data_IF_868638431768
#
_entry.id   IF_868638431768
#
_cell.length_a   1.000
_cell.length_b   1.000
_cell.length_c   1.000
_cell.angle_alpha   90.00
_cell.angle_beta   90.00
_cell.angle_gamma   90.00
#
_symmetry.space_group_name_H-M   'P 1'
#
loop_
_entity.id
_entity.type
_entity.pdbx_description
1 polymer ?
#
# COMPACT_ATOMS: atom_id res chain seq x y z
N UNK A 1 3.95 -13.48 4.73
CA UNK A 1 4.16 -12.44 5.87
C UNK A 1 4.59 -13.21 6.68
N UNK A 2 4.64 -12.73 7.84
CA UNK A 2 5.18 -13.54 9.18
C UNK A 2 4.01 -12.95 10.49
N UNK A 3 3.67 -13.69 11.30
CA UNK A 3 2.96 -13.18 12.07
C UNK A 3 3.01 -11.87 12.66
N UNK A 4 2.48 -11.14 13.75
CA UNK A 4 3.12 -9.79 13.98
C UNK A 4 3.61 -8.78 12.64
N UNK A 5 3.50 -9.10 11.35
CA UNK A 5 3.81 -8.08 10.52
C UNK A 5 3.15 -7.73 9.07
N UNK A 6 2.65 -6.77 8.48
CA UNK A 6 2.45 -6.62 7.28
C UNK A 6 3.60 -6.32 6.48
N UNK A 7 3.13 -6.71 5.24
CA UNK A 7 4.26 -6.58 4.30
C UNK A 7 3.96 -5.57 3.17
N UNK A 8 4.91 -4.23 3.11
CA UNK A 8 4.77 -3.69 1.72
C UNK A 8 6.16 -3.98 0.85
N UNK A 9 5.90 -4.03 -0.70
CA UNK A 9 6.78 -4.07 -1.35
C UNK A 9 7.21 -2.81 -2.13
N UNK A 10 7.84 -2.88 -2.87
CA UNK A 10 8.60 -1.37 -4.14
C UNK A 10 7.99 -1.75 -5.04
N UNK A 11 7.54 -0.12 -5.49
CA UNK A 11 6.47 0.30 -6.56
C UNK A 11 7.65 1.16 -7.63
N UNK A 12 7.48 0.41 -9.00
CA UNK A 12 7.69 1.55 -10.22
C UNK A 12 6.71 2.33 -10.72
N UNK A 13 6.58 3.24 -11.06
CA UNK A 13 5.69 4.07 -12.09
C UNK A 13 5.94 3.96 -13.48
N UNK A 14 4.73 3.39 -14.62
CA UNK A 14 5.08 3.87 -15.62
C UNK A 14 4.87 5.50 -16.51
N UNK A 15 5.48 5.76 -17.34
CA UNK A 15 5.18 6.63 -18.08
C UNK A 15 3.57 6.31 -18.46
N UNK A 16 2.97 7.16 -19.33
CA UNK A 16 1.90 6.81 -19.95
C UNK A 16 2.48 6.05 -21.61
N UNK A 17 3.39 6.45 -22.08
CA UNK A 17 3.71 6.06 -22.90
C UNK A 17 4.21 4.47 -23.29
N UNK A 18 5.02 4.30 -21.76
CA UNK A 18 5.73 3.08 -21.37
C UNK A 18 4.25 1.82 -20.84
N UNK A 19 3.38 2.23 -20.20
CA UNK A 19 1.71 1.83 -19.77
C UNK A 19 1.34 0.88 -20.94
N UNK A 20 0.83 2.55 -22.14
CA UNK A 20 0.36 1.95 -23.31
C UNK A 20 1.29 0.82 -24.45
N UNK A 21 2.29 1.13 -24.25
CA UNK A 21 3.24 0.27 -24.79
C UNK A 21 2.92 -1.57 -24.26
N UNK A 22 3.33 -1.31 -22.73
CA UNK A 22 3.17 -2.60 -22.13
C UNK A 22 1.75 -3.68 -22.46
N UNK A 23 0.75 -2.81 -22.60
CA UNK A 23 -0.58 -3.41 -22.96
C UNK A 23 -1.09 -3.47 -23.73
N UNK A 24 -0.11 -2.59 -25.41
CA UNK A 24 -0.24 -3.19 -26.53
C UNK A 24 0.74 -4.42 -27.11
N UNK A 25 1.93 -4.59 -26.52
CA UNK A 25 2.68 -5.64 -26.68
C UNK A 25 2.38 -6.86 -25.47
N UNK A 26 1.35 -6.45 -24.81
CA UNK A 26 1.11 -7.66 -23.43
C UNK A 26 2.56 -7.89 -23.11
N UNK A 27 3.67 -7.05 -22.51
CA UNK A 27 4.50 -7.52 -21.81
C UNK A 27 5.31 -6.57 -21.04
N UNK A 28 5.54 -6.96 -19.84
CA UNK A 28 6.18 -6.53 -18.62
C UNK A 28 7.32 -7.20 -18.28
N UNK A 29 7.81 -7.12 -19.31
CA UNK A 29 9.27 -8.19 -19.00
C UNK A 29 10.26 -6.62 -18.92
N UNK A 30 10.03 -5.99 -17.37
CA UNK A 30 10.86 -4.51 -17.27
C UNK A 30 11.70 -4.35 -16.35
N UNK A 31 12.79 -4.03 -16.87
CA UNK A 31 14.19 -3.57 -15.83
C UNK A 31 14.16 -2.17 -15.84
N UNK A 32 15.63 -2.05 -14.91
CA UNK A 32 16.17 -0.79 -14.68
C UNK A 32 16.09 -0.11 -15.57
N UNK A 33 16.67 -0.42 -17.08
CA UNK A 33 17.37 0.11 -17.91
C UNK A 33 15.98 0.51 -18.88
N UNK A 34 14.56 -0.13 -18.90
CA UNK A 34 13.33 0.13 -19.30
C UNK A 34 13.16 1.72 -19.81
N UNK A 35 12.67 2.55 -20.81
CA UNK A 35 12.19 3.71 -20.63
C UNK A 35 11.17 3.43 -20.07
N UNK A 36 10.74 5.17 -19.56
CA UNK A 36 9.56 5.41 -19.20
C UNK A 36 9.33 5.13 -18.15
N UNK A 37 10.41 4.76 -17.16
CA UNK A 37 10.61 4.22 -15.77
C UNK A 37 10.75 5.74 -14.32
N UNK A 38 9.60 5.61 -14.11
CA UNK A 38 10.03 6.48 -12.36
C UNK A 38 10.06 5.56 -11.43
N UNK A 39 11.30 5.99 -10.15
CA UNK A 39 11.28 5.16 -8.83
C UNK A 39 12.46 3.91 -9.75
N UNK A 40 13.16 3.89 -11.01
CA UNK A 40 13.84 2.98 -11.57
C UNK A 40 14.64 2.12 -10.75
N UNK A 41 15.13 2.58 -9.42
CA UNK A 41 15.85 1.83 -8.68
C UNK A 41 15.20 0.79 -7.51
N UNK A 42 13.87 0.85 -7.97
CA UNK A 42 13.01 -0.03 -7.19
C UNK A 42 12.72 -1.09 -8.41
N UNK A 43 13.19 -1.33 -9.56
CA UNK A 43 13.06 -2.29 -9.94
C UNK A 43 14.75 -3.49 -10.43
N UNK A 44 15.43 -3.14 -9.24
CA UNK A 44 16.41 -4.29 -8.99
C UNK A 44 15.82 -5.53 -8.08
N UNK A 45 15.95 -6.05 -9.03
CA UNK A 45 15.86 -7.72 -8.01
C UNK A 45 16.83 -8.25 -7.65
N UNK A 46 17.42 -8.09 -6.56
CA UNK A 46 18.41 -9.03 -5.99
C UNK A 46 17.98 -9.71 -4.70
N UNK A 47 18.41 -11.10 -4.18
CA UNK A 47 18.22 -11.86 -2.98
C UNK A 47 19.00 -11.41 -2.09
N UNK A 48 20.36 -10.75 -2.41
CA UNK A 48 21.37 -10.56 -1.70
C UNK A 48 20.87 -9.32 -1.07
N UNK A 49 20.49 -8.22 -1.94
CA UNK A 49 20.42 -6.82 -1.29
C UNK A 49 19.03 -6.97 -0.82
N UNK A 50 18.31 -7.56 -0.59
CA UNK A 50 16.81 -7.85 -0.24
C UNK A 50 17.23 -8.09 1.38
N UNK A 51 17.92 -8.77 1.38
CA UNK A 51 18.45 -9.53 2.97
C UNK A 51 18.99 -8.09 3.74
N UNK A 52 19.74 -7.95 2.94
CA UNK A 52 20.54 -6.33 3.53
C UNK A 52 20.07 -5.51 3.98
N UNK A 53 18.63 -5.00 2.83
CA UNK A 53 18.40 -3.97 3.20
C UNK A 53 16.62 -4.09 3.41
N UNK A 54 15.85 -5.24 3.79
CA UNK A 54 14.44 -5.09 3.76
C UNK A 54 14.52 -5.06 5.56
N UNK A 55 14.38 -4.23 5.56
CA UNK A 55 13.30 -3.30 7.65
C UNK A 55 12.43 -3.82 7.93
N UNK A 56 12.03 -3.80 9.45
CA UNK A 56 10.66 -3.26 10.33
C UNK A 56 11.17 -1.69 10.53
N UNK A 57 9.48 -1.01 10.27
CA UNK A 57 8.96 0.45 10.50
C UNK A 57 8.09 0.46 11.15
N UNK A 58 7.57 1.23 11.65
CA UNK A 58 6.33 1.85 12.41
C UNK A 58 6.17 3.13 11.98
N UNK A 59 6.38 3.74 11.28
CA UNK A 59 6.72 4.94 10.32
C UNK A 59 5.63 4.84 9.27
N UNK A 60 4.86 5.61 9.38
CA UNK A 60 3.66 5.73 8.22
C UNK A 60 3.95 6.20 7.42
N UNK A 61 5.57 7.15 6.85
CA UNK A 61 6.23 7.66 5.94
C UNK A 61 6.24 6.59 4.91
N UNK A 62 5.51 7.11 3.56
CA UNK A 62 5.83 6.30 2.54
C UNK A 62 4.87 5.05 2.42
N UNK A 63 3.66 4.88 3.11
CA UNK A 63 2.98 3.32 3.30
C UNK A 63 2.53 3.88 1.86
N UNK A 64 1.84 2.53 1.20
CA UNK A 64 0.77 2.49 -0.05
C UNK A 64 0.43 0.74 -0.33
N UNK A 65 -0.69 0.37 0.08
CA UNK A 65 -1.41 -0.66 0.05
C UNK A 65 -1.48 -0.87 -1.20
N UNK A 66 -1.02 -0.72 -2.48
CA UNK A 66 -1.36 -1.34 -3.87
C UNK A 66 -0.23 -2.07 -3.71
N UNK A 67 1.20 -2.62 -3.16
CA UNK A 67 1.83 -3.75 -3.01
C UNK A 67 2.23 -4.24 -1.62
N UNK A 68 0.55 -4.67 -0.87
CA UNK A 68 0.81 -5.08 0.46
C UNK A 68 0.53 -6.55 0.23
N UNK A 69 1.48 -7.23 1.74
CA UNK A 69 0.82 -9.02 2.42
C UNK A 69 0.59 -8.57 3.75
N UNK A 70 -0.40 -9.20 4.23
CA UNK A 70 -0.45 -9.36 5.78
C UNK A 70 -1.45 -10.11 5.56
N UNK A 71 -1.63 -10.81 7.13
CA UNK A 71 -2.88 -11.99 7.37
C UNK A 71 -4.38 -11.31 6.86
N UNK A 72 -5.41 -12.43 6.79
CA UNK A 72 -6.58 -12.22 6.92
C UNK A 72 -7.06 -12.33 8.35
N UNK A 73 -6.55 -12.75 9.17
CA UNK A 73 -6.65 -12.13 10.36
C UNK A 73 -6.10 -10.81 11.36
N UNK A 74 -5.63 -10.23 10.79
CA UNK A 74 -5.19 -8.73 10.71
C UNK A 74 -5.62 -7.51 9.86
N UNK A 75 -6.75 -8.02 9.03
CA UNK A 75 -7.41 -7.50 8.53
C UNK A 75 -8.98 -7.77 8.85
N UNK A 76 -9.18 -8.81 9.24
CA UNK A 76 -10.81 -8.84 10.13
C UNK A 76 -10.23 -7.82 11.39
N UNK A 77 -9.19 -8.14 12.02
CA UNK A 77 -9.03 -7.24 13.51
C UNK A 77 -9.24 -5.88 13.59
N UNK A 78 -8.72 -5.58 12.37
CA UNK A 78 -8.89 -3.85 11.89
C UNK A 78 -10.17 -3.78 11.38
N UNK A 79 -11.14 -4.44 11.12
CA UNK A 79 -11.82 -4.21 10.26
C UNK A 79 -11.64 -3.64 8.49
N UNK A 80 -10.55 -4.50 8.05
CA UNK A 80 -10.83 -4.11 6.76
C UNK A 80 -10.28 -2.43 6.51
N UNK A 81 -10.19 -1.55 5.53
CA UNK A 81 -10.63 -0.66 5.23
C UNK A 81 -11.47 0.38 5.30
N UNK A 82 -11.60 1.67 6.08
CA UNK A 82 -12.77 2.64 6.40
C UNK A 82 -13.35 2.77 5.55
N UNK A 83 -14.57 2.50 4.92
CA UNK A 83 -15.72 3.38 3.81
C UNK A 83 -15.90 4.08 4.42
N UNK A 84 -15.58 5.44 5.25
CA UNK A 84 -15.73 7.01 5.38
C UNK A 84 -14.63 7.29 4.90
N UNK A 85 -13.51 6.77 4.24
CA UNK A 85 -12.73 7.21 3.00
C UNK A 85 -13.11 7.78 1.62
N UNK A 86 -13.72 8.82 1.49
CA UNK A 86 -14.19 8.55 0.51
C UNK A 86 -13.21 9.89 -1.02
N UNK A 87 -12.93 9.69 -2.28
CA UNK A 87 -11.83 9.90 -2.71
C UNK A 87 -10.81 9.71 -2.63
N UNK A 88 -9.57 10.76 -3.11
CA UNK A 88 -8.56 10.74 -2.84
C UNK A 88 -7.57 11.05 -1.85
N UNK A 89 -6.90 10.34 -0.99
CA UNK A 89 -5.95 10.05 0.08
C UNK A 89 -5.94 10.14 1.25
N UNK A 90 -4.85 9.32 1.91
CA UNK A 90 -4.89 8.75 3.40
C UNK A 90 -5.58 7.58 3.75
N UNK A 91 -6.28 7.15 2.70
CA UNK A 91 -7.00 5.75 3.15
C UNK A 91 -5.86 4.64 3.58
N UNK A 92 -4.91 4.56 2.60
CA UNK A 92 -3.37 3.76 2.64
C UNK A 92 -2.64 3.87 4.50
N UNK A 93 -2.37 5.46 4.26
CA UNK A 93 -2.24 5.69 5.49
C UNK A 93 -2.50 5.15 6.99
N UNK A 94 -4.10 5.60 6.84
CA UNK A 94 -5.11 5.23 7.89
C UNK A 94 -5.01 3.95 8.20
N UNK A 95 -5.44 2.69 7.19
CA UNK A 95 -5.54 1.40 7.37
C UNK A 95 -4.37 1.00 8.01
N UNK A 96 -3.19 1.38 7.23
CA UNK A 96 -1.70 1.18 7.93
C UNK A 96 -1.67 1.59 9.31
N UNK A 97 -2.22 3.25 10.17
CA UNK A 97 -1.75 3.27 11.21
C UNK A 97 -3.05 2.65 12.29
N UNK A 98 -4.16 1.65 11.33
CA UNK A 98 -4.58 0.89 12.95
C UNK A 98 -3.68 -0.48 12.64
N UNK A 99 -2.97 -0.88 11.63
CA UNK A 99 -2.11 -2.31 12.06
C UNK A 99 -0.96 -1.58 13.04
N UNK A 100 -0.63 -0.29 12.65
CA UNK A 100 0.71 -0.19 13.83
C UNK A 100 -0.01 -0.10 15.31
N UNK A 101 -0.94 0.34 15.36
CA UNK A 101 -1.82 0.76 16.70
C UNK A 101 -2.29 -0.71 17.52
N UNK A 102 -2.33 -1.73 16.39
CA UNK A 102 -2.85 -3.47 17.01
C UNK A 102 -1.37 -4.00 17.47
N UNK A 103 -0.16 -2.99 17.31
CA UNK A 103 1.14 -3.34 17.57
C UNK A 103 1.64 -5.01 16.22
N UNK A 104 0.79 -4.30 15.00
CA UNK A 104 1.33 -5.18 13.59
C UNK A 104 2.20 -4.03 13.23
N UNK A 105 3.82 -4.70 12.85
CA UNK A 105 4.64 -3.69 12.67
C UNK A 105 4.79 -4.07 11.01
N UNK A 106 5.14 -2.89 10.23
CA UNK A 106 5.31 -2.77 8.83
C UNK A 106 6.95 -3.46 8.24
N UNK A 107 7.11 -3.96 7.58
CA UNK A 107 8.17 -4.25 7.00
C UNK A 107 8.58 -4.08 5.13
N UNK A 108 9.36 -3.68 5.37
CA UNK A 108 9.44 -2.86 4.25
C UNK A 108 10.35 -4.09 3.40
N UNK A 109 9.92 -4.61 2.12
CA UNK A 109 10.83 -5.40 1.45
C UNK A 109 11.40 -4.27 0.50
N UNK A 110 12.51 -4.52 0.58
CA UNK A 110 13.55 -3.85 -1.08
C UNK A 110 13.92 -4.77 -1.98
N UNK A 111 14.46 -4.43 -3.51
CA UNK A 111 14.77 -5.27 -3.98
C UNK A 111 14.41 -6.73 -4.44
N UNK A 112 12.91 -7.04 -4.31
CA UNK A 112 11.94 -7.78 -4.43
C UNK A 112 10.44 -7.71 -4.14
N UNK A 113 9.81 -8.72 -4.38
CA UNK A 113 8.20 -8.22 -4.54
C UNK A 113 7.83 -6.08 -5.43
N UNK A 114 8.23 -6.70 -6.58
CA UNK A 114 8.17 -5.56 -7.58
C UNK A 114 7.15 -5.15 -7.83
N UNK A 115 6.04 -4.44 -8.06
CA UNK A 115 4.91 -3.78 -8.58
C UNK A 115 5.36 -2.58 -9.23
N UNK A 116 4.87 -3.06 -10.87
CA UNK A 116 4.93 -2.00 -11.80
C UNK A 116 3.46 -1.14 -12.49
N UNK A 117 3.42 -0.18 -11.37
CA UNK A 117 2.36 0.43 -11.65
C UNK A 117 2.02 1.84 -12.86
N UNK A 118 1.17 0.85 -13.02
CA UNK A 118 0.77 1.98 -14.66
C UNK A 118 -0.16 2.96 -14.37
N UNK A 119 0.10 3.91 -15.69
CA UNK A 119 -0.15 4.73 -15.71
C UNK A 119 -1.59 5.55 -15.74
N UNK A 120 -2.33 5.98 -14.84
CA UNK A 120 -3.40 7.09 -14.83
C UNK A 120 -3.64 8.19 -14.40
N UNK A 121 -4.76 8.82 -14.97
CA UNK A 121 -4.94 10.18 -14.35
C UNK A 121 -4.78 10.50 -12.92
N UNK A 122 -4.47 11.12 -12.56
CA UNK A 122 -4.79 11.69 -10.78
C UNK A 122 -5.91 11.46 -10.36
N UNK A 123 -6.49 11.38 -9.27
CA UNK A 123 -8.19 11.46 -9.19
C UNK A 123 -7.88 12.84 -8.54
N UNK A 124 -9.76 13.56 -8.05
CA UNK A 124 -9.29 14.73 -7.55
C UNK A 124 -9.36 14.78 -6.02
N UNK A 125 -8.50 15.64 -5.68
CA UNK A 125 -8.11 15.99 -4.19
C UNK A 125 -9.01 16.51 -3.33
N UNK A 126 -10.14 17.02 -3.56
CA UNK A 126 -11.09 17.55 -3.06
C UNK A 126 -11.52 17.10 -1.17
N UNK A 127 -11.70 15.71 -1.88
CA UNK A 127 -11.82 15.26 0.00
C UNK A 127 -10.55 15.08 0.79
N UNK A 128 -9.41 15.80 0.63
CA UNK A 128 -8.51 15.55 1.12
C UNK A 128 -8.31 15.87 2.48
N UNK A 129 -8.40 16.89 2.67
CA UNK A 129 -8.27 17.80 4.17
C UNK A 129 -9.50 16.89 5.14
N UNK A 130 -10.89 16.50 4.59
CA UNK A 130 -11.60 15.58 5.26
C UNK A 130 -10.72 14.07 5.64
N UNK A 131 -9.89 13.53 4.83
CA UNK A 131 -9.52 12.51 5.32
C UNK A 131 -8.23 12.58 6.06
N UNK A 132 -7.57 13.61 5.91
CA UNK A 132 -6.50 14.44 6.66
C UNK A 132 -6.83 14.12 8.16
N UNK A 133 -8.13 14.93 8.40
CA UNK A 133 -8.81 14.82 9.65
C UNK A 133 -9.05 13.33 9.98
N UNK A 134 -9.53 12.33 9.69
CA UNK A 134 -9.71 11.16 9.92
C UNK A 134 -8.54 10.24 10.03
N UNK A 135 -7.49 10.75 9.55
CA UNK A 135 -6.19 10.37 9.72
C UNK A 135 -5.69 10.57 10.88
N UNK A 136 -5.76 12.00 11.14
CA UNK A 136 -4.83 12.24 12.52
C UNK A 136 -5.63 11.89 13.74
N UNK A 137 -7.31 11.95 14.17
CA UNK A 137 -7.38 11.20 14.52
C UNK A 137 -7.43 9.62 14.83
N UNK A 138 -7.23 8.93 14.05
CA UNK A 138 -6.72 7.42 13.85
C UNK A 138 -5.66 7.20 14.78
N UNK A 139 -4.29 7.99 14.16
CA UNK A 139 -2.97 8.53 15.14
C UNK A 139 -2.99 9.06 16.80
N UNK A 140 -4.34 9.93 16.96
CA UNK A 140 -3.83 10.81 18.32
C UNK A 140 -4.82 9.31 19.25
N UNK A 141 -5.93 9.18 18.88
CA UNK A 141 -6.79 8.63 19.65
C UNK A 141 -6.27 6.75 19.62
N UNK A 142 -5.20 6.40 18.96
CA UNK A 142 -4.95 5.19 18.89
C UNK A 142 -6.22 4.14 18.38
N UNK A 143 -6.59 4.22 17.46
CA UNK A 143 -7.39 3.60 16.80
C UNK A 143 -7.58 2.63 15.88
N UNK A 144 -7.88 1.39 16.92
CA UNK A 144 -7.23 -0.24 15.83
C UNK A 144 -8.01 -0.62 15.15
N UNK A 145 -9.76 -0.63 15.30
CA UNK A 145 -10.60 -0.80 14.48
C UNK A 145 -11.59 -0.19 14.06
N UNK A 146 -11.74 0.22 12.59
CA UNK A 146 -12.85 1.02 12.17
C UNK A 146 -14.64 1.15 11.98
N UNK A 147 -15.02 1.83 12.30
CA UNK A 147 -16.34 1.83 12.48
C UNK A 147 -17.46 1.22 11.57
N UNK A 148 -16.54 1.43 10.19
CA UNK A 148 -17.94 1.19 8.30
C UNK A 148 -16.03 0.67 8.48
N UNK A 149 -16.31 -0.55 8.18
CA UNK A 149 -15.17 -1.35 7.58
C UNK A 149 -15.93 -2.84 6.72
N UNK A 150 -15.21 -3.59 6.58
CA UNK A 150 -15.77 -5.31 6.07
C UNK A 150 -16.45 -5.69 6.68
N UNK A 151 -16.74 -6.04 8.13
CA UNK A 151 -17.61 -6.53 8.91
C UNK A 151 -19.84 -6.42 8.55
N UNK A 152 -19.66 -4.84 7.63
CA UNK A 152 -20.53 -4.69 6.83
C UNK A 152 -20.86 -5.50 5.87
N UNK A 153 -20.20 -5.98 5.21
CA UNK A 153 -20.14 -6.82 4.14
C UNK A 153 -20.34 -8.06 4.46
N UNK A 154 -19.67 -8.52 5.46
CA UNK A 154 -19.69 -9.87 6.05
C UNK A 154 -21.11 -10.38 6.78
N UNK A 155 -21.87 -10.01 6.89
CA UNK A 155 -23.33 -9.89 7.88
C UNK A 155 -24.21 -9.84 6.47
N UNK A 156 -24.27 -9.57 5.28
CA UNK A 156 -24.51 -9.78 4.44
C UNK A 156 -24.94 -10.88 3.46
N UNK A 157 -23.93 -12.07 4.04
CA UNK A 157 -23.89 -12.87 3.51
C UNK A 157 -24.65 -13.95 4.47
N UNK A 158 -24.91 -14.08 5.43
CA UNK A 158 -25.68 -15.07 6.79
C UNK A 158 -27.27 -14.91 6.57
#
# INVERSE_FOLDING_TARGET
AKKGCFVQGSRVLLSKEATEHALREQNFELNIFSKGLKNRKNAIHSTLLKTLFSKKSDSLKGVRTCNFALFRSDILQINGFDNRFVGWGREDSEFAARLLNSGIVRKDLKFSAIAYHLYHPESNRSSLPENDARLAETIERKIVRCEDGIDRFLKEQR
#
